data_IF_926105189467
#
_entry.id   IF_926105189467
#
_cell.length_a   1.000
_cell.length_b   1.000
_cell.length_c   1.000
_cell.angle_alpha   90.00
_cell.angle_beta   90.00
_cell.angle_gamma   90.00
#
_symmetry.space_group_name_H-M   'P 1'
#
loop_
_entity.id
_entity.type
_entity.pdbx_description
1 polymer ?
#
# COMPACT_ATOMS: atom_id res chain seq x y z
N UNK A 1 -9.44 15.78 11.87
CA UNK A 1 -8.95 16.95 12.94
C UNK A 1 -7.77 16.59 13.88
N UNK A 2 -8.33 15.22 14.91
CA UNK A 2 -7.16 15.11 16.27
C UNK A 2 -6.38 14.89 15.86
N UNK A 3 -6.12 14.01 14.64
CA UNK A 3 -4.64 13.19 14.03
C UNK A 3 -3.78 14.32 14.06
N UNK A 4 -3.87 15.41 13.62
CA UNK A 4 -3.07 16.82 13.46
C UNK A 4 -2.75 17.26 14.78
N UNK A 5 -3.45 17.74 15.19
CA UNK A 5 -3.41 18.07 16.45
C UNK A 5 -2.62 17.51 17.33
N UNK A 6 -2.56 16.15 17.25
CA UNK A 6 -1.69 15.41 18.37
C UNK A 6 -0.47 15.01 17.86
N UNK A 7 -0.64 15.14 15.95
CA UNK A 7 0.99 15.40 15.75
C UNK A 7 1.69 16.47 15.88
N UNK A 8 1.22 18.06 15.87
CA UNK A 8 1.82 19.18 16.31
C UNK A 8 2.18 18.95 17.64
N UNK A 9 1.32 18.24 18.66
CA UNK A 9 1.61 18.58 19.74
C UNK A 9 2.69 17.70 20.24
N UNK A 10 3.41 17.33 19.33
CA UNK A 10 4.84 15.90 19.46
C UNK A 10 4.64 14.68 19.76
N UNK A 11 3.20 14.14 19.22
CA UNK A 11 2.91 12.97 20.48
C UNK A 11 3.14 11.76 18.77
N UNK A 12 4.20 11.19 19.54
CA UNK A 12 4.76 9.75 18.91
C UNK A 12 4.22 8.68 19.03
N UNK A 13 3.64 8.22 17.41
CA UNK A 13 2.70 6.99 17.52
C UNK A 13 3.50 5.85 17.52
N UNK A 14 3.63 4.73 18.16
CA UNK A 14 4.22 3.65 17.88
C UNK A 14 4.24 3.50 16.52
N UNK A 15 5.31 2.88 15.32
CA UNK A 15 5.20 2.28 14.15
C UNK A 15 4.12 0.95 14.30
N UNK A 16 3.30 0.85 12.79
CA UNK A 16 3.18 -0.41 12.76
C UNK A 16 4.46 -1.51 12.12
N UNK A 17 4.23 -2.48 12.77
CA UNK A 17 5.41 -3.52 11.92
C UNK A 17 4.17 -4.91 11.57
N UNK A 18 5.08 -5.11 10.08
CA UNK A 18 4.19 -6.58 9.69
C UNK A 18 5.57 -7.17 9.04
N UNK A 19 4.84 -8.71 8.83
CA UNK A 19 5.56 -9.42 8.22
C UNK A 19 5.33 -10.21 7.30
N UNK A 20 6.25 -10.60 6.46
CA UNK A 20 5.90 -11.64 5.63
C UNK A 20 7.28 -13.06 5.19
N UNK A 21 6.71 -13.81 4.64
CA UNK A 21 7.35 -15.13 4.43
C UNK A 21 7.52 -15.29 2.96
N UNK A 22 8.70 -15.31 2.59
CA UNK A 22 9.16 -16.07 1.70
C UNK A 22 10.37 -17.06 1.38
N UNK A 23 10.14 -18.07 0.77
CA UNK A 23 11.36 -18.95 0.70
C UNK A 23 12.20 -19.22 2.54
N UNK A 24 11.31 -19.44 3.62
CA UNK A 24 10.85 -19.77 4.65
C UNK A 24 11.87 -18.77 5.51
N UNK A 25 12.19 -17.53 4.48
CA UNK A 25 12.69 -16.21 5.42
C UNK A 25 11.46 -15.20 5.55
N UNK A 26 11.82 -14.93 7.25
CA UNK A 26 10.82 -13.50 7.33
C UNK A 26 11.32 -12.36 7.33
N UNK A 27 10.72 -11.80 6.54
CA UNK A 27 10.93 -10.10 6.24
C UNK A 27 9.79 -8.95 6.92
N UNK A 28 10.46 -8.59 7.94
CA UNK A 28 10.08 -7.17 8.26
C UNK A 28 9.87 -5.98 7.41
N UNK A 29 9.14 -5.24 7.81
CA UNK A 29 8.36 -4.00 7.39
C UNK A 29 7.88 -2.88 8.60
N UNK A 30 8.28 -2.30 8.70
CA UNK A 30 8.20 -0.82 9.56
C UNK A 30 7.82 0.43 8.93
N UNK A 31 6.54 0.95 9.21
CA UNK A 31 5.32 1.96 9.00
C UNK A 31 6.22 2.88 9.32
N UNK A 32 6.30 3.30 8.34
CA UNK A 32 7.25 4.83 7.83
C UNK A 32 8.65 4.95 7.94
N UNK A 33 9.43 3.59 7.86
CA UNK A 33 10.78 3.49 7.65
C UNK A 33 11.26 3.90 6.47
N UNK A 34 12.40 4.35 6.41
CA UNK A 34 12.89 4.53 5.04
C UNK A 34 14.51 4.36 5.29
N UNK A 35 14.77 3.21 6.20
CA UNK A 35 16.33 3.19 6.38
C UNK A 35 16.53 2.41 5.77
N UNK A 36 15.90 1.63 5.34
CA UNK A 36 16.23 -0.27 4.37
C UNK A 36 16.90 0.45 2.75
N UNK A 37 18.29 0.00 2.74
CA UNK A 37 19.20 -0.03 2.06
C UNK A 37 18.23 0.12 1.03
N UNK A 38 17.36 -0.96 0.29
CA UNK A 38 16.91 -1.14 -0.81
C UNK A 38 15.18 0.01 -0.63
N UNK A 39 15.04 0.34 -0.26
CA UNK A 39 13.68 1.33 0.27
C UNK A 39 13.38 2.00 -0.98
N UNK A 40 14.33 2.63 -2.07
CA UNK A 40 13.83 2.97 -3.43
C UNK A 40 13.27 2.22 -4.17
N UNK A 41 13.87 1.11 -4.01
CA UNK A 41 13.28 -0.24 -4.93
C UNK A 41 11.87 -0.44 -4.60
N UNK A 42 12.13 -1.12 -3.25
CA UNK A 42 10.36 -1.34 -2.84
C UNK A 42 9.61 -0.47 -3.07
N UNK A 43 9.78 0.95 -3.14
CA UNK A 43 9.07 1.50 -3.39
C UNK A 43 8.57 2.36 -5.23
N UNK A 44 9.19 1.71 -5.91
CA UNK A 44 9.65 1.84 -7.31
C UNK A 44 8.43 0.79 -7.53
N UNK A 45 8.65 -0.57 -6.71
CA UNK A 45 7.74 -1.93 -7.25
C UNK A 45 6.21 -1.44 -6.43
N UNK A 46 6.43 -1.13 -5.42
CA UNK A 46 4.63 -0.81 -4.37
C UNK A 46 4.27 0.32 -5.81
N UNK A 47 4.67 1.43 -6.24
CA UNK A 47 3.80 2.23 -6.78
C UNK A 47 3.48 1.91 -8.09
N UNK A 48 4.35 0.82 -9.01
CA UNK A 48 4.25 0.16 -10.21
C UNK A 48 2.94 -0.86 -9.90
N UNK A 49 2.78 -1.57 -9.00
CA UNK A 49 1.50 -2.76 -8.31
C UNK A 49 0.17 -1.78 -8.24
N UNK A 50 0.62 -0.60 -7.72
CA UNK A 50 -0.89 0.69 -7.30
C UNK A 50 -1.45 0.92 -8.96
N UNK A 51 -0.44 1.24 -9.72
CA UNK A 51 -0.89 1.39 -11.02
C UNK A 51 -1.70 0.58 -11.61
N UNK A 52 -0.80 -0.74 -11.50
CA UNK A 52 -1.73 -1.79 -12.45
C UNK A 52 -3.10 -2.17 -11.66
N UNK A 53 -3.06 -2.18 -10.88
CA UNK A 53 -4.38 -2.78 -9.45
C UNK A 53 -5.59 -1.39 -9.84
N UNK A 54 -4.58 -0.21 -10.13
CA UNK A 54 -5.92 1.23 -10.59
C UNK A 54 -6.24 0.68 -11.89
N UNK A 55 -5.80 0.37 -12.93
CA UNK A 55 -6.14 0.04 -14.10
C UNK A 55 -6.47 -1.19 -14.24
N UNK A 56 -6.57 -2.34 -13.08
CA UNK A 56 -7.64 -3.56 -13.40
C UNK A 56 -9.25 -2.97 -12.76
N UNK A 57 -8.97 -1.98 -11.94
CA UNK A 57 -10.01 -1.61 -10.95
C UNK A 57 -10.97 -0.82 -12.04
N UNK A 58 -10.66 -0.05 -13.27
CA UNK A 58 -11.18 0.71 -13.93
C UNK A 58 -11.31 -0.13 -14.90
N UNK A 59 -10.95 -1.16 -15.83
CA UNK A 59 -11.21 -2.24 -16.61
C UNK A 59 -12.58 -2.85 -15.92
N UNK A 60 -12.43 -3.03 -14.77
CA UNK A 60 -14.34 -4.06 -14.11
C UNK A 60 -14.81 -3.15 -14.28
N UNK A 61 -15.11 -1.41 -14.05
CA UNK A 61 -15.57 -0.46 -14.14
C UNK A 61 -16.42 -0.56 -15.34
N UNK A 62 -15.83 -0.28 -15.98
CA UNK A 62 -15.63 0.06 -17.44
C UNK A 62 -16.59 -1.58 -18.59
N UNK A 63 -16.03 -2.71 -18.32
CA UNK A 63 -16.32 -4.06 -18.98
C UNK A 63 -17.43 -4.69 -18.02
N UNK A 64 -17.61 -4.18 -16.65
CA UNK A 64 -18.86 -4.57 -15.83
C UNK A 64 -20.39 -4.05 -15.92
N UNK A 65 -20.46 -3.29 -16.74
CA UNK A 65 -21.24 -2.63 -17.48
C UNK A 65 -21.89 -3.28 -18.58
N UNK A 66 -21.11 -3.77 -19.59
CA UNK A 66 -21.49 -4.72 -20.72
C UNK A 66 -22.09 -6.09 -20.04
N UNK A 67 -22.04 -6.60 -18.78
CA UNK A 67 -22.65 -7.82 -18.42
C UNK A 67 -23.78 -8.16 -17.89
N UNK A 68 -24.33 -6.76 -18.01
CA UNK A 68 -25.92 -6.35 -17.71
C UNK A 68 -26.80 -6.37 -18.69
N UNK A 69 -26.27 -6.41 -20.00
CA UNK A 69 -27.43 -6.58 -21.02
C UNK A 69 -27.11 -7.81 -21.24
N UNK A 70 -28.87 -8.72 -20.52
CA UNK A 70 -29.11 -9.88 -21.00
C UNK A 70 -30.92 -9.15 -20.80
N UNK A 71 -31.31 -9.22 -21.34
CA UNK A 71 -32.86 -8.72 -21.16
C UNK A 71 -33.64 -10.06 -20.22
#
# INVERSE_FOLDING_TARGET
MVRKVMKDLGVKKMPGISFTEVNNRVYEFIAGEVSHPQFAKIHEVLHKLNRHLRLIQNLDKEYGGLLDYNG
#
